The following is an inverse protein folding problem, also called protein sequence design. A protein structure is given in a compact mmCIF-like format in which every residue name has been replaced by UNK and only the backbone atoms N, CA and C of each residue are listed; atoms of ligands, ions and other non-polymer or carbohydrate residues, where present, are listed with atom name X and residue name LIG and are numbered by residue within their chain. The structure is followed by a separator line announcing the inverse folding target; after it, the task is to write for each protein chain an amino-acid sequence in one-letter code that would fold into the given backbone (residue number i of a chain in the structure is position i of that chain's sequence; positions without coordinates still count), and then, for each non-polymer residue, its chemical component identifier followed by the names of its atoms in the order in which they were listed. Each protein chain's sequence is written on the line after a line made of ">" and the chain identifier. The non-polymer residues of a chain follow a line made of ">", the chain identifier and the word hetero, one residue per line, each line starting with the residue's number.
data_IF_798358893698
#
_entry.id   IF_798358893698
#
_cell.length_a   1.000
_cell.length_b   1.000
_cell.length_c   1.000
_cell.angle_alpha   90.00
_cell.angle_beta   90.00
_cell.angle_gamma   90.00
#
_symmetry.space_group_name_H-M   'P 1'
#
loop_
_entity.id
_entity.type
_entity.pdbx_description
1 polymer ?
#
# COMPACT_ATOMS: atom_id res chain seq x y z
N UNK A 1 -7.57 -2.77 -2.67
CA UNK A 1 -6.58 -1.76 -3.39
C UNK A 1 -5.17 -2.21 -2.74
N UNK A 2 -4.33 -2.71 -3.34
CA UNK A 2 -3.03 -2.96 -3.31
C UNK A 2 -2.15 -2.84 -4.41
N UNK A 3 -0.32 -2.44 -3.95
CA UNK A 3 0.66 -2.35 -4.55
C UNK A 3 0.79 -3.21 -4.72
N UNK A 4 0.77 -3.39 -6.05
CA UNK A 4 1.50 -4.27 -6.97
C UNK A 4 3.45 -4.11 -7.07
N UNK A 5 4.09 -5.30 -6.60
CA UNK A 5 5.65 -5.07 -6.94
C UNK A 5 5.37 -6.08 -8.75
N UNK A 6 6.19 -5.48 -9.75
CA UNK A 6 6.44 -5.68 -10.50
C UNK A 6 7.70 -6.57 -10.89
N UNK A 7 7.89 -7.76 -12.01
CA UNK A 7 8.96 -8.50 -12.06
C UNK A 7 9.99 -6.99 -12.83
N UNK A 8 9.69 -6.38 -13.85
CA UNK A 8 10.63 -4.96 -13.75
C UNK A 8 11.21 -3.79 -12.50
N UNK A 9 10.33 -4.48 -11.53
CA UNK A 9 10.99 -3.30 -10.03
C UNK A 9 10.18 -2.39 -10.22
N UNK A 10 8.90 -2.35 -10.90
CA UNK A 10 8.31 -1.07 -10.81
C UNK A 10 6.81 -1.03 -9.89
N UNK A 11 6.32 0.15 -9.43
CA UNK A 11 5.54 -0.62 -8.59
C UNK A 11 3.73 0.19 -8.89
N UNK A 12 3.07 -0.62 -8.66
CA UNK A 12 1.41 -0.06 -9.26
C UNK A 12 0.80 -0.12 -8.56
N UNK A 13 -0.47 0.75 -8.61
CA UNK A 13 -1.44 0.35 -7.09
C UNK A 13 -2.70 -0.04 -8.20
N UNK A 14 -2.84 -1.21 -8.20
CA UNK A 14 -4.34 -1.74 -8.20
C UNK A 14 -5.15 -1.87 -7.52
N UNK A 15 -6.89 -2.03 -7.86
CA UNK A 15 -8.21 -2.13 -7.48
C UNK A 15 -8.14 -0.52 -6.71
N UNK A 16 -7.82 0.32 -7.46
CA UNK A 16 -7.65 1.65 -6.44
C UNK A 16 -9.46 2.01 -5.95
N UNK A 17 -10.34 1.80 -6.49
CA UNK A 17 -11.39 1.96 -5.63
C UNK A 17 -11.96 0.66 -5.05
N UNK A 18 -10.97 0.31 -4.76
CA UNK A 18 -11.48 -1.16 -3.37
C UNK A 18 -10.93 -0.52 -2.23
N UNK A 19 -11.72 0.29 -1.41
CA UNK A 19 -11.22 0.90 -0.18
C UNK A 19 -11.37 0.45 1.31
N UNK A 20 -11.63 -1.21 0.67
CA UNK A 20 -12.10 -1.96 1.51
C UNK A 20 -10.85 -3.00 2.42
N UNK A 21 -9.69 -2.94 1.69
CA UNK A 21 -8.77 -3.54 2.24
C UNK A 21 -7.59 -3.10 1.53
N UNK A 22 -6.41 -3.39 2.12
CA UNK A 22 -4.96 -2.66 1.74
C UNK A 22 -3.47 -3.84 1.44
N UNK A 23 -3.25 -4.42 1.02
CA UNK A 23 -2.13 -5.38 1.13
C UNK A 23 -0.58 -4.81 0.09
N UNK A 24 0.21 -6.03 0.24
CA UNK A 24 1.05 -5.39 -0.80
C UNK A 24 1.31 -7.03 -1.81
N UNK A 25 1.27 -6.97 -2.90
CA UNK A 25 0.78 -7.96 -3.69
C UNK A 25 2.46 -8.53 -4.56
N UNK A 26 2.47 -9.56 -4.96
CA UNK A 26 4.24 -9.68 -5.31
C UNK A 26 3.71 -11.52 -5.83
N UNK A 27 4.70 -11.88 -7.56
CA UNK A 27 4.52 -13.56 -8.14
C UNK A 27 4.76 -13.78 -6.60
N UNK A 28 5.88 -14.11 -6.34
CA UNK A 28 6.54 -15.50 -5.73
C UNK A 28 7.32 -14.67 -4.51
N UNK A 29 8.08 -15.94 -3.86
CA UNK A 29 9.26 -15.82 -2.60
C UNK A 29 10.36 -14.61 -3.31
N UNK A 30 10.30 -14.89 -4.84
CA UNK A 30 12.09 -15.03 -5.35
C UNK A 30 12.01 -13.42 -6.36
N UNK A 31 10.53 -12.91 -6.28
CA UNK A 31 10.56 -11.48 -6.52
C UNK A 31 11.10 -10.44 -6.01
N UNK A 32 12.38 -9.94 -6.28
CA UNK A 32 12.87 -8.61 -5.99
C UNK A 32 11.61 -7.17 -5.66
N UNK A 33 11.88 -7.15 -4.13
CA UNK A 33 11.11 -5.80 -3.41
C UNK A 33 11.56 -4.81 -2.93
N UNK A 34 12.79 -4.83 -3.37
CA UNK A 34 13.49 -3.64 -2.98
C UNK A 34 12.85 -2.32 -4.03
N UNK A 35 11.71 -1.87 -4.57
CA UNK A 35 11.05 -0.77 -4.55
C UNK A 35 10.23 -0.33 -4.08
N UNK A 36 9.73 -1.31 -3.04
CA UNK A 36 8.86 -0.94 -1.71
C UNK A 36 9.63 -0.21 -1.12
N UNK A 37 11.09 0.13 -1.01
CA UNK A 37 11.85 0.92 0.01
C UNK A 37 11.49 2.31 -0.70
N UNK A 38 11.01 2.63 -1.55
CA UNK A 38 10.85 4.44 -1.88
C UNK A 38 9.60 4.78 -1.10
N UNK A 39 8.61 3.67 -1.16
CA UNK A 39 7.45 3.98 -0.21
C UNK A 39 7.23 2.93 1.14
N UNK A 40 8.49 2.89 1.77
CA UNK A 40 8.72 2.21 2.99
C UNK A 40 8.85 3.06 4.23
N UNK A 41 8.46 3.09 5.04
CA UNK A 41 9.14 4.13 6.30
C UNK A 41 9.56 2.86 7.96
N UNK A 42 8.78 1.95 7.45
CA UNK A 42 9.48 1.34 8.61
C UNK A 42 9.03 -0.47 8.47
N UNK A 43 9.55 -1.35 9.02
CA UNK A 43 9.06 -2.79 8.87
C UNK A 43 9.06 -2.90 10.25
N UNK A 44 8.34 -3.56 10.62
CA UNK A 44 7.29 -4.15 11.86
C UNK A 44 6.38 -5.37 11.83
N UNK A 45 7.10 -6.48 12.67
CA UNK A 45 7.05 -7.94 12.78
C UNK A 45 6.50 -8.29 11.27
N UNK A 46 6.59 -8.04 10.13
CA UNK A 46 6.75 -8.59 9.06
C UNK A 46 5.61 -8.10 8.04
N UNK A 47 5.42 -6.64 8.80
CA UNK A 47 4.15 -5.57 8.45
C UNK A 47 5.38 -4.86 8.05
N UNK A 48 4.91 -4.05 6.48
CA UNK A 48 5.29 -2.54 5.64
C UNK A 48 4.67 -1.55 6.39
N UNK A 49 4.95 -0.60 6.62
CA UNK A 49 4.36 1.15 7.06
C UNK A 49 4.93 1.91 5.94
N UNK A 50 4.40 1.66 5.18
CA UNK A 50 3.85 2.72 3.98
C UNK A 50 3.62 4.16 3.74
N UNK A 51 4.76 5.03 3.17
CA UNK A 51 3.97 6.33 3.45
C UNK A 51 2.47 6.32 2.41
N UNK A 52 1.78 7.13 2.58
CA UNK A 52 0.07 7.30 1.91
C UNK A 52 0.48 8.26 1.28
N UNK A 53 1.37 9.05 0.88
CA UNK A 53 1.45 10.38 -0.01
C UNK A 53 2.09 9.18 -1.30
N UNK A 54 2.64 8.27 -0.88
CA UNK A 54 4.01 7.15 -2.03
C UNK A 54 2.66 6.96 -2.57
N UNK A 55 1.46 6.09 -2.05
CA UNK A 55 0.41 5.77 -2.48
C UNK A 55 -0.07 6.30 -3.50
N UNK A 56 -0.70 7.66 -2.95
CA UNK A 56 -1.28 8.55 -3.75
C UNK A 56 -0.54 8.57 -4.62
N UNK A 57 0.48 9.27 -5.33
CA UNK A 57 1.16 9.52 -6.19
C UNK A 57 0.96 8.16 -7.09
N UNK A 58 0.91 7.06 -6.66
CA UNK A 58 1.27 5.69 -7.26
C UNK A 58 -0.61 5.43 -8.42
N UNK A 59 -1.57 5.97 -7.12
CA UNK A 59 -2.81 6.27 -8.34
C UNK A 59 -2.88 7.06 -9.09
N UNK A 60 -2.29 7.87 -9.43
CA UNK A 60 -3.01 8.54 -10.43
C UNK A 60 -4.25 9.38 -10.20
N UNK A 61 -4.04 9.54 -9.41
CA UNK A 61 -5.18 10.43 -8.92
C UNK A 61 -5.48 11.56 -7.64
N UNK A 62 -3.69 12.29 -8.12
CA UNK A 62 -3.53 12.69 -6.82
C UNK A 62 -4.40 14.44 -6.15
N UNK A 63 -5.02 14.41 -7.49
CA UNK A 63 -5.89 15.84 -7.65
C UNK A 63 -7.68 15.42 -7.73
N UNK A 64 -7.98 14.17 -7.78
CA UNK A 64 -9.09 13.42 -7.20
C UNK A 64 -9.75 13.80 -6.37
N UNK A 65 -10.36 14.83 -5.71
CA UNK A 65 -10.93 15.10 -4.45
C UNK A 65 -11.89 13.97 -3.91
N UNK A 66 -12.44 13.71 -4.48
CA UNK A 66 -13.73 12.57 -4.14
C UNK A 66 -12.53 10.82 -3.73
N UNK A 67 -11.93 10.71 -4.79
CA UNK A 67 -11.26 9.89 -4.61
C UNK A 67 -9.97 9.92 -3.15
N UNK A 68 -9.53 10.97 -3.23
CA UNK A 68 -8.72 11.29 -2.05
C UNK A 68 -9.89 11.20 -0.63
N UNK A 69 -10.89 11.75 -0.39
CA UNK A 69 -11.63 11.14 0.68
C UNK A 69 -12.03 10.07 1.10
N UNK A 70 -11.95 9.03 0.11
CA UNK A 70 -12.34 7.77 0.32
C UNK A 70 -11.07 7.29 0.79
N UNK A 71 -10.00 7.49 -0.06
CA UNK A 71 -8.58 7.07 0.30
C UNK A 71 -8.56 7.31 1.78
N UNK A 72 -8.49 8.41 2.44
CA UNK A 72 -8.45 8.95 3.82
C UNK A 72 -9.12 8.05 4.97
N UNK A 73 -10.65 8.26 4.79
CA UNK A 73 -11.54 7.87 5.04
C UNK A 73 -11.13 6.32 5.15
N UNK A 74 -10.42 5.37 4.47
CA UNK A 74 -10.28 4.41 4.59
C UNK A 74 -9.33 3.94 5.98
N UNK A 75 -7.98 4.55 5.73
CA UNK A 75 -7.61 5.20 6.69
C UNK A 75 -7.29 5.76 8.06
N UNK A 76 -8.78 6.47 8.54
CA UNK A 76 -9.31 6.66 9.21
C UNK A 76 -10.08 5.67 10.01
N UNK A 77 -10.77 5.00 9.15
CA UNK A 77 -11.55 3.74 9.45
C UNK A 77 -10.43 2.41 10.00
N UNK A 78 -9.12 2.36 9.62
CA UNK A 78 -8.34 1.28 9.78
C UNK A 78 -7.45 1.79 11.18
N UNK A 79 -7.24 3.05 11.18
CA UNK A 79 -6.25 3.32 12.90
C UNK A 79 -6.80 2.60 13.82
N UNK A 80 -8.11 2.61 14.31
CA UNK A 80 -8.40 2.18 15.49
C UNK A 80 -7.95 0.56 15.68
N UNK A 81 -7.89 -0.18 14.32
CA UNK A 81 -7.32 -1.31 14.93
C UNK A 81 -5.94 -1.68 14.25
N UNK A 82 -4.84 -0.37 14.28
CA UNK A 82 -3.55 -0.69 14.03
C UNK A 82 -3.10 -0.43 12.43
N UNK A 83 -3.94 -0.59 11.96
CA UNK A 83 -3.35 -0.75 10.33
C UNK A 83 -3.00 0.43 9.28
N UNK A 84 -3.01 1.56 10.36
CA UNK A 84 -3.31 3.13 9.81
C UNK A 84 -2.56 4.10 11.26
N UNK A 85 -1.58 5.06 10.20
CA UNK A 85 -1.18 6.18 11.18
C UNK A 85 -1.74 7.76 10.72
N UNK A 86 -2.50 8.44 11.20
CA UNK A 86 -3.05 9.49 10.47
C UNK A 86 -2.26 10.61 10.42
N UNK A 87 -1.53 10.58 11.74
CA UNK A 87 -0.80 11.64 12.32
C UNK A 87 0.70 11.66 10.86
N UNK A 88 1.44 10.48 10.78
CA UNK A 88 2.65 10.22 10.28
C UNK A 88 2.06 9.68 8.97
N UNK A 89 0.81 9.85 8.66
CA UNK A 89 0.65 9.55 7.11
C UNK A 89 1.07 7.88 6.42
N UNK A 90 0.73 6.92 7.84
CA UNK A 90 1.42 5.98 7.34
C UNK A 90 0.28 4.75 6.99
N UNK A 91 0.10 3.84 6.10
CA UNK A 91 -0.85 2.68 6.07
C UNK A 91 0.25 1.35 5.90
N UNK A 92 -0.19 0.51 7.10
CA UNK A 92 0.17 -1.11 7.22
C UNK A 92 -0.33 -1.98 6.45
N UNK A 93 0.75 -2.89 5.57
CA UNK A 93 0.33 -3.77 4.82
C UNK A 93 1.42 -4.53 4.94
N UNK A 94 0.62 -6.20 4.33
CA UNK A 94 1.55 -7.44 4.60
C UNK A 94 1.65 -7.55 3.51
N UNK A 95 2.37 -8.32 2.89
CA UNK A 95 3.19 -9.04 1.41
C UNK A 95 2.06 -10.22 1.63
N UNK A 96 1.55 -10.28 0.05
CA UNK A 96 0.86 -12.04 -0.29
C UNK A 96 1.50 -12.20 -1.64
N UNK A 97 1.67 -13.16 -1.99
CA UNK A 97 1.97 -14.06 -2.83
C UNK A 97 0.99 -14.15 -3.41
N UNK A 98 1.00 -14.46 -5.20
CA UNK A 98 -0.19 -14.72 -6.45
C UNK A 98 0.30 -16.27 -6.73
N UNK A 99 1.91 -16.60 -6.18
CA UNK A 99 1.93 -18.37 -6.45
C UNK A 99 2.10 -18.90 -5.15
N UNK A 100 1.55 -19.75 -4.38
CA UNK A 100 1.44 -20.45 -3.27
C UNK A 100 2.89 -21.68 -3.03
N UNK A 101 3.93 -20.82 -2.32
CA UNK A 101 5.10 -21.66 -2.32
C UNK A 101 5.48 -22.97 -0.77
#
# INVERSE_FOLDING_TARGET
>A
MLIRVREDQSLALEEEDNFKGFCIRVKDLDTNISALDAITERIEDSNYWLDAQGVIALSGKPTDKEWLDQFWGMLKGAEPYGFADLEAQLIRAHIEYDVAN
#
